data_IF_048092706223
#
_entry.id   IF_048092706223
#
_cell.length_a   1.000
_cell.length_b   1.000
_cell.length_c   1.000
_cell.angle_alpha   90.00
_cell.angle_beta   90.00
_cell.angle_gamma   90.00
#
_symmetry.space_group_name_H-M   'P 1'
#
loop_
_entity.id
_entity.type
_entity.pdbx_description
1 polymer ?
#
# COMPACT_ATOMS: atom_id res chain seq x y z
N UNK A 1 38.48 3.70 -4.05
CA UNK A 1 37.32 4.14 -4.85
C UNK A 1 36.29 3.29 -5.39
N UNK A 2 37.01 1.92 -5.43
CA UNK A 2 35.57 1.14 -6.36
C UNK A 2 34.51 0.15 -5.82
N UNK A 3 34.86 0.55 -4.16
CA UNK A 3 34.05 -0.44 -2.67
C UNK A 3 32.64 0.61 -3.09
N UNK A 4 33.16 2.10 -3.03
CA UNK A 4 31.97 3.02 -2.86
C UNK A 4 30.76 2.75 -4.13
N UNK A 5 31.33 2.54 -5.27
CA UNK A 5 30.67 2.60 -6.35
C UNK A 5 29.93 1.18 -6.30
N UNK A 6 30.58 0.30 -6.30
CA UNK A 6 29.89 -1.08 -6.42
C UNK A 6 28.46 -1.32 -4.91
N UNK A 7 28.59 -0.63 -4.09
CA UNK A 7 27.83 -0.47 -2.87
C UNK A 7 26.76 0.16 -3.44
N UNK A 8 27.19 1.37 -3.64
CA UNK A 8 25.59 2.35 -4.57
C UNK A 8 24.73 1.63 -5.55
N UNK A 9 25.45 0.64 -6.89
CA UNK A 9 24.73 0.13 -7.55
C UNK A 9 23.97 -0.86 -6.92
N UNK A 10 24.56 -1.68 -5.79
CA UNK A 10 23.43 -3.13 -5.17
C UNK A 10 22.48 -2.31 -4.54
N UNK A 11 22.73 -0.97 -3.36
CA UNK A 11 21.43 -0.17 -3.12
C UNK A 11 20.22 0.33 -3.96
N UNK A 12 21.23 0.35 -5.18
CA UNK A 12 19.97 0.95 -6.21
C UNK A 12 19.25 -0.06 -7.01
N UNK A 13 19.54 -1.43 -7.18
CA UNK A 13 19.11 -2.73 -7.53
C UNK A 13 17.40 -2.99 -6.50
N UNK A 14 18.17 -3.03 -4.92
CA UNK A 14 17.29 -3.12 -4.30
C UNK A 14 16.26 -2.57 -3.70
N UNK A 15 16.47 -1.31 -4.76
CA UNK A 15 15.23 0.04 -4.16
C UNK A 15 14.54 -0.22 -5.35
N UNK A 16 15.05 -0.35 -6.67
CA UNK A 16 14.28 -0.49 -7.72
C UNK A 16 13.18 -1.74 -7.57
N UNK A 17 13.53 -3.16 -6.83
CA UNK A 17 13.23 -3.74 -6.65
C UNK A 17 12.11 -3.74 -5.99
N UNK A 18 12.23 -3.38 -4.67
CA UNK A 18 11.23 -2.81 -4.42
C UNK A 18 10.08 -2.31 -4.05
N UNK A 19 10.37 -1.06 -5.02
CA UNK A 19 9.38 -0.14 -5.74
C UNK A 19 9.01 -0.95 -6.66
N UNK A 20 9.22 -1.90 -7.77
CA UNK A 20 8.55 -2.54 -8.39
C UNK A 20 7.39 -3.65 -7.64
N UNK A 21 8.54 -4.00 -6.87
CA UNK A 21 7.39 -5.24 -5.88
C UNK A 21 6.04 -4.12 -5.26
N UNK A 22 6.38 -2.69 -4.74
CA UNK A 22 5.14 -1.71 -3.81
C UNK A 22 4.26 -1.50 -5.63
N UNK A 23 4.59 -1.32 -6.35
CA UNK A 23 3.58 -0.96 -7.49
C UNK A 23 2.78 -2.58 -8.18
N UNK A 24 3.42 -3.55 -7.89
CA UNK A 24 2.59 -4.92 -7.97
C UNK A 24 1.65 -4.99 -7.23
N UNK A 25 1.62 -4.72 -5.97
CA UNK A 25 1.04 -4.70 -4.98
C UNK A 25 0.15 -3.81 -5.05
N UNK A 26 0.51 -2.76 -5.31
CA UNK A 26 -0.51 -1.44 -5.41
C UNK A 26 -1.55 -1.76 -7.05
N UNK A 27 -0.98 -2.33 -7.76
CA UNK A 27 -1.77 -2.50 -8.99
C UNK A 27 -3.04 -3.70 -8.81
N UNK A 28 -2.43 -4.72 -7.87
CA UNK A 28 -3.22 -6.31 -7.32
C UNK A 28 -4.11 -5.68 -6.42
N UNK A 29 -4.38 -4.88 -5.59
CA UNK A 29 -4.64 -4.18 -4.56
C UNK A 29 -6.29 -3.02 -5.46
N UNK A 30 -5.71 -2.60 -6.44
CA UNK A 30 -6.84 -1.32 -7.08
C UNK A 30 -7.27 -2.39 -7.96
N UNK A 31 -7.23 -3.11 -8.48
CA UNK A 31 -7.87 -4.35 -9.53
C UNK A 31 -9.43 -4.89 -8.69
N UNK A 32 -8.53 -5.40 -7.29
CA UNK A 32 -9.92 -6.09 -6.20
C UNK A 32 -10.75 -4.78 -5.99
N UNK A 33 -10.29 -3.70 -5.37
CA UNK A 33 -10.93 -2.48 -5.25
C UNK A 33 -12.09 -2.24 -5.90
N UNK A 34 -12.13 -2.36 -7.71
CA UNK A 34 -12.87 -1.86 -8.29
C UNK A 34 -14.12 -3.34 -8.50
N UNK A 35 -13.20 -4.15 -8.58
CA UNK A 35 -14.05 -5.86 -8.60
C UNK A 35 -15.13 -5.74 -7.38
N UNK A 36 -14.60 -5.17 -5.59
CA UNK A 36 -15.37 -4.97 -5.04
C UNK A 36 -16.71 -4.12 -4.69
N UNK A 37 -15.88 -2.79 -4.86
CA UNK A 37 -17.30 -1.45 -5.46
C UNK A 37 -17.79 -1.86 -6.68
N UNK A 38 -17.78 -2.72 -7.71
CA UNK A 38 -18.81 -3.24 -8.60
C UNK A 38 -18.93 -1.88 -9.95
N UNK A 39 -17.46 -1.34 -9.94
CA UNK A 39 -17.04 -0.98 -11.11
C UNK A 39 -16.65 -1.63 -12.51
N UNK A 40 -16.52 -2.62 -12.11
CA UNK A 40 -16.39 -3.55 -13.42
C UNK A 40 -17.53 -4.01 -14.30
N UNK A 41 -17.45 -4.17 -15.61
CA UNK A 41 -18.91 -3.80 -16.73
C UNK A 41 -19.11 -5.73 -17.07
N UNK A 42 -18.47 -6.73 -16.32
CA UNK A 42 -18.85 -8.35 -16.63
C UNK A 42 -19.23 -8.32 -15.11
N UNK A 43 -20.20 -10.32 -15.72
CA UNK A 43 -21.03 -10.63 -14.68
C UNK A 43 -19.98 -11.14 -14.01
N UNK A 44 -20.16 -10.77 -12.49
CA UNK A 44 -19.32 -10.97 -11.42
C UNK A 44 -19.00 -13.14 -11.27
N UNK A 45 -18.63 -13.63 -11.51
CA UNK A 45 -18.04 -15.20 -11.56
C UNK A 45 -17.86 -15.82 -10.12
N UNK A 46 -17.46 -14.85 -9.21
CA UNK A 46 -17.41 -15.09 -7.69
C UNK A 46 -18.19 -14.32 -6.71
N UNK A 47 -18.75 -15.33 -5.84
CA UNK A 47 -19.59 -14.18 -4.48
C UNK A 47 -18.76 -13.17 -3.98
N UNK A 48 -19.70 -11.90 -3.95
CA UNK A 48 -19.09 -10.54 -2.80
C UNK A 48 -18.18 -10.89 -2.09
N UNK A 49 -18.70 -11.77 -1.34
CA UNK A 49 -18.02 -12.24 -0.01
C UNK A 49 -16.69 -12.78 0.02
N UNK A 50 -15.76 -13.80 -1.67
CA UNK A 50 -14.95 -14.22 -1.84
C UNK A 50 -13.92 -12.89 -2.11
N UNK A 51 -14.83 -12.57 -2.78
CA UNK A 51 -13.95 -11.11 -3.26
C UNK A 51 -13.64 -10.01 -2.74
N UNK A 52 -14.46 -10.15 -1.26
CA UNK A 52 -14.56 -9.24 -0.30
C UNK A 52 -13.30 -9.48 0.51
N UNK A 53 -12.74 -10.65 0.76
CA UNK A 53 -11.92 -11.56 0.87
C UNK A 53 -10.85 -11.12 0.86
N UNK A 54 -10.72 -11.86 -0.60
CA UNK A 54 -9.20 -11.41 -1.46
C UNK A 54 -8.95 -10.32 -1.44
N UNK A 55 -9.45 -8.89 -1.56
CA UNK A 55 -9.29 -7.95 -1.28
C UNK A 55 -8.75 -7.67 -0.28
N UNK A 56 -9.33 -8.14 1.33
CA UNK A 56 -8.98 -7.68 2.47
C UNK A 56 -7.58 -8.08 2.72
N UNK A 57 -7.49 -9.26 2.26
CA UNK A 57 -5.89 -10.18 2.09
C UNK A 57 -4.71 -9.12 1.36
N UNK A 58 -5.04 -8.74 0.25
CA UNK A 58 -4.21 -7.79 -0.58
C UNK A 58 -3.96 -6.78 -0.02
N UNK A 59 -5.43 -6.03 0.34
CA UNK A 59 -5.12 -4.89 1.51
C UNK A 59 -3.97 -4.60 2.69
N UNK A 60 -4.19 -5.95 2.94
CA UNK A 60 -3.29 -5.72 3.83
C UNK A 60 -1.79 -6.15 4.28
N UNK A 61 -1.71 -7.17 3.31
CA UNK A 61 -0.30 -7.45 2.87
C UNK A 61 0.41 -6.13 1.71
N UNK A 62 -0.44 -4.80 0.92
CA UNK A 62 -0.17 -4.45 0.45
C UNK A 62 0.27 -2.81 1.43
N UNK A 63 -0.52 -2.77 2.48
CA UNK A 63 -0.20 -2.03 3.95
C UNK A 63 0.80 -2.30 5.08
N UNK A 64 1.07 -3.42 4.82
CA UNK A 64 2.19 -4.18 5.62
C UNK A 64 3.48 -3.75 4.92
N UNK A 65 3.43 -3.82 3.46
CA UNK A 65 4.45 -3.88 2.56
C UNK A 65 4.89 -2.51 2.49
N UNK A 66 4.36 -1.08 2.99
CA UNK A 66 4.92 -0.36 2.70
C UNK A 66 5.36 -0.14 4.06
N UNK A 67 4.49 -0.76 4.93
CA UNK A 67 5.28 -0.39 6.46
C UNK A 67 6.78 -0.89 6.76
N UNK A 68 6.65 -1.74 6.48
CA UNK A 68 7.80 -3.04 6.66
C UNK A 68 8.67 -2.66 5.79
N UNK A 69 8.55 -2.81 4.60
CA UNK A 69 9.28 -2.61 3.46
C UNK A 69 10.35 -1.31 3.52
N UNK A 70 9.30 -0.57 3.16
CA UNK A 70 9.71 1.26 2.39
C UNK A 70 10.26 1.47 3.72
N UNK A 71 9.56 1.66 4.79
CA UNK A 71 10.13 2.44 6.08
C UNK A 71 10.93 2.18 6.64
N UNK A 72 11.04 0.51 7.01
CA UNK A 72 12.05 -0.54 7.44
C UNK A 72 13.09 0.18 7.04
N UNK A 73 13.46 0.44 5.67
CA UNK A 73 14.48 0.71 5.01
C UNK A 73 15.56 2.40 5.40
N UNK A 74 13.87 3.01 5.87
CA UNK A 74 14.45 4.43 6.39
C UNK A 74 14.91 4.24 8.29
N UNK A 75 13.76 3.47 8.34
CA UNK A 75 14.38 3.18 9.69
C UNK A 75 15.66 2.13 10.69
N UNK A 76 16.23 1.60 9.20
CA UNK A 76 16.93 0.79 9.53
C UNK A 76 18.79 1.72 9.18
N UNK A 77 17.93 2.62 8.86
CA UNK A 77 19.69 3.72 8.97
C UNK A 77 20.29 3.33 7.04
N UNK A 78 19.59 2.26 6.62
CA UNK A 78 20.37 2.20 5.76
C UNK A 78 20.09 3.19 3.98
N UNK A 79 19.46 3.90 4.03
CA UNK A 79 18.45 5.49 3.34
C UNK A 79 19.62 6.46 4.29
N UNK A 80 20.77 6.37 3.50
CA UNK A 80 21.07 8.26 3.76
C UNK A 80 20.86 9.44 3.38
N UNK A 81 20.39 9.39 2.49
CA UNK A 81 19.44 10.87 1.60
C UNK A 81 18.63 11.90 2.74
N UNK A 82 19.01 12.81 3.25
CA UNK A 82 18.51 13.77 3.70
C UNK A 82 17.34 13.90 3.32
N UNK A 83 16.97 14.01 2.18
CA UNK A 83 16.01 14.57 1.27
C UNK A 83 14.86 13.39 1.24
N UNK A 84 15.23 12.70 0.97
CA UNK A 84 14.51 11.08 1.17
C UNK A 84 14.27 11.07 3.02
N UNK A 85 15.03 11.28 3.91
CA UNK A 85 14.36 11.06 5.33
C UNK A 85 13.87 12.20 5.77
N UNK A 86 13.88 13.57 5.22
CA UNK A 86 12.50 14.41 5.36
C UNK A 86 11.62 13.99 4.71
N UNK A 87 11.43 13.50 3.40
CA UNK A 87 10.37 13.99 2.65
C UNK A 87 9.20 12.36 3.20
N UNK A 88 10.06 11.21 4.00
CA UNK A 88 9.58 9.95 4.88
C UNK A 88 8.94 11.04 6.18
N UNK A 89 9.59 11.61 6.99
CA UNK A 89 8.97 12.05 8.36
C UNK A 89 8.00 13.07 7.82
N UNK A 90 7.76 13.57 6.96
CA UNK A 90 7.04 14.62 6.70
C UNK A 90 5.73 13.72 6.34
N UNK A 91 5.63 12.56 5.48
CA UNK A 91 4.14 11.69 4.69
C UNK A 91 3.88 10.99 5.96
N UNK A 92 4.52 10.78 7.31
CA UNK A 92 4.64 9.52 7.90
C UNK A 92 3.41 9.22 8.54
N UNK A 93 2.92 11.12 9.11
CA UNK A 93 2.01 11.12 9.95
C UNK A 93 0.36 10.22 8.98
N UNK A 94 0.26 10.78 7.74
CA UNK A 94 -0.88 10.58 6.90
C UNK A 94 -0.75 9.17 6.11
N UNK A 95 0.59 8.56 5.95
CA UNK A 95 0.68 7.11 5.94
C UNK A 95 0.35 6.35 6.93
N UNK A 96 0.72 6.88 8.16
CA UNK A 96 -0.18 5.81 9.07
C UNK A 96 -1.54 6.14 9.34
N UNK A 97 -2.33 7.77 9.52
CA UNK A 97 -3.47 7.29 9.08
C UNK A 97 -4.24 6.81 8.19
N UNK A 98 -3.96 6.65 6.87
CA UNK A 98 -4.56 5.65 5.89
C UNK A 98 -4.63 4.52 6.34
N UNK A 99 -3.31 3.85 6.97
CA UNK A 99 -3.22 2.24 7.04
C UNK A 99 -4.01 1.88 8.38
N UNK A 100 -4.37 2.83 9.30
CA UNK A 100 -5.17 2.48 10.27
C UNK A 100 -6.71 2.60 9.51
N UNK A 101 -7.42 3.21 8.48
CA UNK A 101 -8.68 3.08 7.81
C UNK A 101 -8.35 1.91 7.36
N UNK A 102 -7.26 1.19 6.49
CA UNK A 102 -7.49 -0.08 5.65
C UNK A 102 -7.20 -1.01 6.97
N UNK A 103 -7.04 -1.24 7.76
CA UNK A 103 -7.31 -2.18 8.79
C UNK A 103 -8.31 -2.51 9.44
N UNK A 104 -8.96 -1.16 9.91
CA UNK A 104 -10.53 -0.57 10.33
C UNK A 104 -11.32 -1.71 9.51
N UNK A 105 -10.81 -1.38 8.17
CA UNK A 105 -12.24 -1.75 7.01
C UNK A 105 -11.46 -3.11 7.08
N UNK A 106 -10.51 -4.00 7.64
CA UNK A 106 -10.14 -5.24 7.12
C UNK A 106 -10.73 -5.84 8.35
N UNK A 107 -11.06 -5.36 9.61
CA UNK A 107 -11.23 -5.54 10.73
C UNK A 107 -12.63 -5.85 10.80
N UNK A 108 -13.11 -4.89 10.17
CA UNK A 108 -14.79 -4.76 9.96
C UNK A 108 -15.13 -6.35 9.13
N UNK A 109 -14.63 -6.07 7.91
CA UNK A 109 -14.79 -7.58 7.11
C UNK A 109 -14.32 -8.94 7.16
N UNK A 110 -13.63 -8.96 8.16
CA UNK A 110 -13.18 -10.11 8.57
C UNK A 110 -14.57 -11.45 8.70
N UNK A 111 -14.50 -12.06 8.24
CA UNK A 111 -15.54 -13.43 8.13
C UNK A 111 -15.29 -14.28 9.62
N UNK A 112 -13.78 -14.58 10.04
CA UNK A 112 -13.90 -14.89 11.34
C UNK A 112 -14.39 -14.86 12.22
N UNK A 113 -15.25 -13.15 12.35
CA UNK A 113 -15.61 -13.21 13.40
C UNK A 113 -17.32 -12.85 13.69
N UNK A 114 -18.09 -12.41 12.28
CA UNK A 114 -19.36 -12.52 12.31
C UNK A 114 -19.94 -12.80 11.06
N UNK A 115 -21.60 -12.96 10.92
CA UNK A 115 -22.32 -12.88 9.69
C UNK A 115 -21.39 -11.26 9.42
N UNK A 116 -21.22 -11.38 7.79
CA UNK A 116 -21.27 -10.05 6.93
C UNK A 116 -22.65 -9.39 7.10
N UNK A 117 -22.24 -8.25 7.36
CA UNK A 117 -23.26 -7.35 6.67
C UNK A 117 -23.05 -6.80 5.84
N UNK A 118 -23.81 -6.50 4.42
CA UNK A 118 -22.85 -5.49 3.45
C UNK A 118 -24.20 -4.13 3.31
N UNK A 119 -24.17 -4.04 4.47
CA UNK A 119 -25.64 -2.80 4.35
C UNK A 119 -24.88 -1.36 3.84
N UNK A 120 -23.67 -1.49 4.83
CA UNK A 120 -22.70 0.05 4.76
C UNK A 120 -21.58 -0.30 4.01
N UNK A 121 -21.34 -1.37 3.14
CA UNK A 121 -20.09 -1.45 2.03
C UNK A 121 -19.79 -0.62 1.12
N UNK A 122 -20.66 0.03 0.33
CA UNK A 122 -21.02 1.25 -0.34
C UNK A 122 -19.65 2.79 0.45
N UNK A 123 -20.52 2.74 1.82
CA UNK A 123 -19.96 4.00 2.35
C UNK A 123 -18.60 3.50 2.61
N UNK A 124 -18.58 2.73 3.56
CA UNK A 124 -16.76 1.69 3.79
C UNK A 124 -15.77 1.62 2.65
N UNK A 125 -16.32 1.01 1.65
CA UNK A 125 -15.40 1.33 0.62
C UNK A 125 -14.91 2.84 0.20
N UNK A 126 -16.12 4.04 -0.18
CA UNK A 126 -15.88 4.95 -0.38
C UNK A 126 -14.82 6.24 0.09
N UNK A 127 -15.04 5.35 1.42
CA UNK A 127 -13.92 6.00 2.58
C UNK A 127 -12.86 5.29 2.45
N UNK A 128 -12.41 4.73 2.46
CA UNK A 128 -11.02 3.54 1.65
C UNK A 128 -10.84 3.80 0.55
N UNK A 129 -11.64 4.23 -0.25
CA UNK A 129 -10.71 4.82 -1.19
C UNK A 129 -10.03 5.82 -1.73
N UNK A 130 -10.59 6.72 -0.89
CA UNK A 130 -10.06 8.23 -0.12
C UNK A 130 -8.71 8.12 0.25
N UNK A 131 -8.89 7.45 1.52
CA UNK A 131 -7.32 7.05 2.06
C UNK A 131 -6.49 6.45 1.17
N UNK A 132 -6.67 5.45 0.35
CA UNK A 132 -5.84 4.77 -0.49
C UNK A 132 -5.38 5.77 -1.25
N UNK A 133 -6.48 6.49 -1.78
CA UNK A 133 -6.12 7.74 -2.77
C UNK A 133 -4.29 8.76 -2.24
N UNK A 134 -5.14 9.01 -0.74
CA UNK A 134 -3.90 10.04 -0.12
C UNK A 134 -2.50 8.98 0.04
N UNK A 135 -3.12 7.82 0.48
CA UNK A 135 -1.61 6.71 0.41
C UNK A 135 -0.65 6.97 -0.57
N UNK A 136 -1.38 6.58 -1.82
CA UNK A 136 -0.67 6.44 -2.75
C UNK A 136 0.09 7.70 -3.51
N UNK A 137 -0.75 8.60 -3.57
CA UNK A 137 -0.09 10.55 -3.08
C UNK A 137 1.40 10.09 -2.62
N UNK A 138 1.03 10.43 -1.17
CA UNK A 138 2.05 10.21 0.06
C UNK A 138 3.19 9.31 -0.33
N UNK A 139 2.77 7.60 -0.82
CA UNK A 139 4.21 7.11 -1.59
C UNK A 139 4.92 7.47 -2.75
N UNK A 140 3.99 8.36 -3.65
CA UNK A 140 4.48 8.30 -4.66
C UNK A 140 5.17 9.49 -4.83
N UNK A 141 5.24 10.40 -3.28
CA UNK A 141 5.98 11.58 -3.72
C UNK A 141 7.26 10.85 -2.56
N UNK A 142 7.16 9.94 -1.93
CA UNK A 142 8.32 9.35 -1.40
C UNK A 142 9.11 8.45 -2.50
N UNK A 143 8.49 7.55 -3.72
CA UNK A 143 9.42 7.10 -4.47
C UNK A 143 9.81 8.19 -5.18
N UNK A 144 9.32 9.35 -5.72
CA UNK A 144 9.65 10.23 -6.46
C UNK A 144 10.95 10.30 -5.92
N UNK A 145 11.06 11.11 -4.75
CA UNK A 145 12.54 11.28 -3.81
C UNK A 145 13.38 10.43 -4.23
N UNK A 146 12.97 9.12 -3.80
CA UNK A 146 14.06 8.17 -3.51
C UNK A 146 14.30 7.63 -5.13
N UNK A 147 13.67 7.99 -6.20
CA UNK A 147 14.41 7.92 -8.01
C UNK A 147 15.30 9.04 -7.82
N UNK A 148 15.01 10.47 -7.41
CA UNK A 148 15.74 11.56 -7.78
C UNK A 148 17.55 11.44 -7.62
N UNK A 149 17.89 11.93 -8.29
CA UNK A 149 19.17 11.62 -9.03
C UNK A 149 20.19 13.07 -7.75
#
# INVERSE_FOLDING_TARGET
>A
MSTQQQATAERRTGTQGMINNLMEERRQMLVLFCQVAGLEPYARTESLEQLLQNFCQVLVDYTAFGHFEVFGKISDGTERRSQVLHVAEEIYPGFVEATETAVAFNDKYDISDHALSFDHLSEDMSLLGEEIAIRIELEDRLIATMLAR
#
